data_IF_822761406486
#
_entry.id   IF_822761406486
#
_cell.length_a   1.000
_cell.length_b   1.000
_cell.length_c   1.000
_cell.angle_alpha   90.00
_cell.angle_beta   90.00
_cell.angle_gamma   90.00
#
_symmetry.space_group_name_H-M   'P 1'
#
loop_
_entity.id
_entity.type
_entity.pdbx_description
1 polymer ?
2 non-polymer ?
3 non-polymer ?
4 non-polymer ?
5 water ?
#
# COMPACT_ATOMS: atom_id res chain seq x y z
N UNK A 6 -10.51 2.48 28.84
CA UNK A 6 -9.21 3.19 28.97
C UNK A 6 -9.35 4.47 28.14
N UNK A 7 -8.94 5.62 28.65
CA UNK A 7 -9.09 6.87 27.90
C UNK A 7 -7.79 7.59 27.58
N UNK A 8 -7.59 7.89 26.30
CA UNK A 8 -6.40 8.60 25.84
C UNK A 8 -6.79 9.84 25.03
N UNK A 9 -5.82 10.74 24.84
CA UNK A 9 -6.07 11.96 24.08
C UNK A 9 -7.24 12.75 24.62
N UNK A 10 -7.38 12.71 25.95
CA UNK A 10 -8.45 13.40 26.68
C UNK A 10 -9.84 12.84 26.43
N UNK A 11 -10.23 12.63 25.17
CA UNK A 11 -11.57 12.14 24.93
C UNK A 11 -11.76 10.96 24.00
N UNK A 12 -10.78 10.05 23.95
CA UNK A 12 -10.88 8.84 23.12
C UNK A 12 -10.82 7.58 23.99
N UNK A 13 -11.87 6.78 23.91
CA UNK A 13 -11.91 5.56 24.69
C UNK A 13 -11.39 4.37 23.89
N UNK A 14 -10.31 3.79 24.41
CA UNK A 14 -9.62 2.63 23.83
C UNK A 14 -10.44 1.33 23.99
N UNK A 15 -10.66 0.63 22.89
CA UNK A 15 -11.39 -0.63 22.91
C UNK A 15 -10.44 -1.82 22.80
N UNK A 16 -10.74 -2.76 21.91
CA UNK A 16 -9.91 -3.94 21.72
C UNK A 16 -8.95 -3.79 20.54
N UNK A 17 -7.94 -4.65 20.50
CA UNK A 17 -6.95 -4.67 19.43
C UNK A 17 -7.59 -5.14 18.14
N UNK A 18 -7.21 -4.52 17.03
CA UNK A 18 -7.72 -4.88 15.70
C UNK A 18 -6.55 -5.14 14.74
N UNK A 19 -5.36 -4.70 15.12
CA UNK A 19 -4.22 -4.90 14.27
C UNK A 19 -2.92 -4.79 15.04
N UNK A 20 -1.86 -5.31 14.44
CA UNK A 20 -0.55 -5.30 15.04
C UNK A 20 0.46 -5.13 13.90
N UNK A 21 1.56 -4.44 14.18
CA UNK A 21 2.57 -4.22 13.17
C UNK A 21 3.92 -4.60 13.73
N UNK A 22 4.98 -4.01 13.19
CA UNK A 22 6.33 -4.30 13.65
C UNK A 22 6.54 -3.80 15.08
N UNK A 23 6.13 -2.56 15.36
CA UNK A 23 6.28 -1.97 16.69
C UNK A 23 4.97 -1.48 17.30
N UNK A 24 3.97 -1.20 16.45
CA UNK A 24 2.72 -0.68 16.94
C UNK A 24 1.54 -1.62 17.00
N UNK A 25 0.58 -1.25 17.86
CA UNK A 25 -0.66 -2.00 18.05
C UNK A 25 -1.78 -1.01 17.74
N UNK A 26 -2.77 -1.47 17.00
CA UNK A 26 -3.89 -0.63 16.62
C UNK A 26 -5.14 -1.13 17.32
N UNK A 27 -5.85 -0.21 17.97
CA UNK A 27 -7.08 -0.52 18.69
C UNK A 27 -8.26 0.21 18.07
N UNK A 28 -9.44 -0.35 18.20
CA UNK A 28 -10.63 0.32 17.73
C UNK A 28 -11.08 1.11 18.97
N UNK A 29 -11.68 2.27 18.78
CA UNK A 29 -12.13 3.05 19.91
C UNK A 29 -13.23 4.00 19.50
N UNK A 30 -13.58 4.95 20.36
CA UNK A 30 -14.61 5.92 20.04
C UNK A 30 -14.25 7.28 20.61
N UNK A 31 -14.67 8.32 19.89
CA UNK A 31 -14.46 9.68 20.32
C UNK A 31 -15.63 9.94 21.24
N UNK A 32 -15.34 10.17 22.52
CA UNK A 32 -16.39 10.38 23.52
C UNK A 32 -17.27 11.61 23.33
N UNK A 33 -16.79 12.62 22.60
CA UNK A 33 -17.58 13.82 22.37
C UNK A 33 -18.71 13.59 21.36
N UNK A 34 -18.45 12.77 20.34
CA UNK A 34 -19.45 12.52 19.30
C UNK A 34 -19.83 11.07 19.05
N UNK A 35 -19.27 10.15 19.83
CA UNK A 35 -19.57 8.74 19.68
C UNK A 35 -19.11 8.21 18.31
N UNK A 36 -18.12 8.84 17.71
CA UNK A 36 -17.62 8.41 16.42
C UNK A 36 -16.57 7.29 16.62
N UNK A 37 -16.57 6.30 15.74
CA UNK A 37 -15.61 5.20 15.85
C UNK A 37 -14.30 5.59 15.22
N UNK A 38 -13.20 5.25 15.89
CA UNK A 38 -11.87 5.57 15.40
C UNK A 38 -10.90 4.40 15.62
N UNK A 39 -9.69 4.55 15.12
CA UNK A 39 -8.64 3.57 15.28
C UNK A 39 -7.52 4.34 15.94
N UNK A 40 -6.92 3.74 16.96
CA UNK A 40 -5.84 4.37 17.70
C UNK A 40 -4.59 3.52 17.54
N UNK A 41 -3.54 4.14 17.00
CA UNK A 41 -2.27 3.48 16.77
C UNK A 41 -1.30 3.86 17.86
N UNK A 42 -0.87 2.86 18.62
CA UNK A 42 0.09 3.04 19.70
C UNK A 42 1.47 2.66 19.19
N UNK A 43 2.42 3.55 19.40
CA UNK A 43 3.79 3.34 18.97
C UNK A 43 4.74 3.60 20.12
N UNK A 44 5.53 2.59 20.50
CA UNK A 44 6.51 2.70 21.58
C UNK A 44 7.60 3.69 21.20
N UNK A 45 7.95 4.60 22.11
CA UNK A 45 8.99 5.57 21.80
C UNK A 45 10.36 4.94 21.99
N UNK A 46 10.89 4.29 20.95
CA UNK A 46 12.18 3.64 21.04
C UNK A 46 13.03 3.95 19.82
N UNK A 47 14.35 3.84 19.99
CA UNK A 47 15.32 4.12 18.95
C UNK A 47 15.02 3.51 17.58
N UNK A 48 14.72 2.22 17.58
CA UNK A 48 14.44 1.52 16.32
C UNK A 48 12.99 1.57 15.85
N UNK A 49 12.19 2.47 16.39
CA UNK A 49 10.79 2.58 15.99
C UNK A 49 10.56 3.79 15.08
N UNK A 50 9.58 3.69 14.17
CA UNK A 50 9.27 4.78 13.25
C UNK A 50 8.57 5.93 13.97
N UNK A 51 9.07 7.15 13.77
CA UNK A 51 8.49 8.33 14.40
C UNK A 51 7.05 8.57 13.94
N UNK A 52 6.11 8.36 14.85
CA UNK A 52 4.68 8.54 14.55
C UNK A 52 4.32 9.99 14.22
N UNK A 53 5.11 10.96 14.67
CA UNK A 53 4.81 12.36 14.37
C UNK A 53 4.92 12.61 12.87
N UNK A 54 5.83 11.90 12.23
CA UNK A 54 6.04 12.03 10.80
C UNK A 54 4.81 11.51 10.06
N UNK A 55 4.29 10.37 10.52
CA UNK A 55 3.09 9.81 9.90
C UNK A 55 1.94 10.79 10.07
N UNK A 56 1.93 11.49 11.21
CA UNK A 56 0.90 12.48 11.51
C UNK A 56 1.01 13.62 10.49
N UNK A 57 2.23 14.15 10.36
CA UNK A 57 2.49 15.24 9.41
C UNK A 57 1.98 14.84 8.03
N UNK A 58 2.36 13.66 7.58
CA UNK A 58 1.94 13.14 6.27
C UNK A 58 0.42 13.06 6.11
N UNK A 59 -0.27 12.63 7.17
CA UNK A 59 -1.73 12.53 7.11
C UNK A 59 -2.33 13.91 6.91
N UNK A 60 -1.73 14.90 7.56
CA UNK A 60 -2.24 16.26 7.44
C UNK A 60 -2.04 16.77 6.02
N UNK A 61 -0.85 16.51 5.50
CA UNK A 61 -0.46 16.90 4.15
C UNK A 61 -1.37 16.26 3.09
N UNK A 62 -1.93 15.09 3.40
CA UNK A 62 -2.80 14.40 2.46
C UNK A 62 -4.28 14.56 2.80
N UNK A 63 -4.58 15.37 3.81
CA UNK A 63 -5.97 15.58 4.23
C UNK A 63 -6.85 16.00 3.06
N UNK A 64 -7.98 15.34 2.90
CA UNK A 64 -8.86 15.70 1.80
C UNK A 64 -8.78 14.82 0.56
N UNK A 65 -7.65 14.14 0.36
CA UNK A 65 -7.50 13.27 -0.79
C UNK A 65 -8.42 12.06 -0.64
N UNK A 66 -9.01 11.61 -1.74
CA UNK A 66 -9.91 10.46 -1.71
C UNK A 66 -9.16 9.20 -1.28
N UNK A 67 -9.81 8.37 -0.46
CA UNK A 67 -9.16 7.15 -0.01
C UNK A 67 -8.13 7.31 1.08
N UNK A 68 -7.93 8.52 1.59
CA UNK A 68 -6.98 8.75 2.67
C UNK A 68 -7.79 9.01 3.94
N UNK A 69 -7.58 8.21 5.02
CA UNK A 69 -8.35 8.45 6.24
C UNK A 69 -8.01 9.78 6.94
N UNK A 70 -8.98 10.31 7.67
CA UNK A 70 -8.78 11.56 8.39
C UNK A 70 -8.02 11.27 9.67
N UNK A 71 -7.16 12.21 10.05
CA UNK A 71 -6.39 12.10 11.27
C UNK A 71 -7.06 13.04 12.28
N UNK A 72 -7.13 12.62 13.53
CA UNK A 72 -7.79 13.40 14.57
C UNK A 72 -6.91 13.85 15.69
N UNK A 73 -6.00 12.98 16.10
CA UNK A 73 -5.15 13.32 17.23
C UNK A 73 -3.80 12.62 17.21
N UNK A 74 -2.79 13.32 17.70
CA UNK A 74 -1.45 12.79 17.84
C UNK A 74 -0.94 13.29 19.18
N UNK A 75 -0.31 12.42 19.95
CA UNK A 75 0.21 12.83 21.24
C UNK A 75 0.93 11.70 21.96
N UNK A 76 1.47 12.00 23.13
CA UNK A 76 2.18 11.00 23.91
C UNK A 76 1.34 10.54 25.08
N UNK A 77 1.31 9.24 25.29
CA UNK A 77 0.59 8.64 26.39
C UNK A 77 1.60 7.78 27.13
N UNK A 78 2.33 8.41 28.04
CA UNK A 78 3.34 7.71 28.81
C UNK A 78 4.55 7.35 27.98
N UNK A 79 4.71 6.06 27.70
CA UNK A 79 5.83 5.58 26.91
C UNK A 79 5.43 5.29 25.46
N UNK A 80 4.30 5.81 25.05
CA UNK A 80 3.82 5.59 23.70
C UNK A 80 3.41 6.89 23.04
N UNK A 81 3.35 6.86 21.72
CA UNK A 81 2.88 7.98 20.93
C UNK A 81 1.61 7.39 20.34
N UNK A 82 0.54 8.17 20.33
CA UNK A 82 -0.74 7.73 19.79
C UNK A 82 -1.13 8.57 18.59
N UNK A 83 -1.83 7.93 17.66
CA UNK A 83 -2.34 8.56 16.44
C UNK A 83 -3.76 8.04 16.31
N UNK A 84 -4.72 8.97 16.26
CA UNK A 84 -6.13 8.62 16.14
C UNK A 84 -6.55 8.96 14.73
N UNK A 85 -7.09 7.99 14.01
CA UNK A 85 -7.51 8.17 12.63
C UNK A 85 -8.83 7.44 12.48
N UNK A 86 -9.43 7.53 11.30
CA UNK A 86 -10.70 6.86 11.06
C UNK A 86 -10.59 5.35 11.16
N UNK A 87 -11.67 4.74 11.63
CA UNK A 87 -11.72 3.29 11.73
C UNK A 87 -12.11 2.76 10.37
N UNK A 88 -11.30 1.85 9.83
CA UNK A 88 -11.59 1.29 8.52
C UNK A 88 -11.87 -0.20 8.62
N UNK A 89 -12.13 -0.83 7.47
CA UNK A 89 -12.42 -2.26 7.45
C UNK A 89 -11.18 -3.13 7.29
N UNK A 90 -11.37 -4.39 6.85
CA UNK A 90 -10.25 -5.31 6.67
C UNK A 90 -9.35 -4.94 5.49
N UNK A 91 -8.11 -5.44 5.51
CA UNK A 91 -7.15 -5.18 4.45
C UNK A 91 -7.42 -6.15 3.31
N UNK A 92 -6.79 -5.91 2.16
CA UNK A 92 -6.96 -6.79 1.02
C UNK A 92 -6.31 -8.15 1.31
N UNK A 93 -5.29 -8.14 2.18
CA UNK A 93 -4.64 -9.38 2.59
C UNK A 93 -5.66 -10.25 3.36
N UNK A 94 -6.44 -9.62 4.24
CA UNK A 94 -7.46 -10.32 5.03
C UNK A 94 -8.54 -10.86 4.12
N UNK A 95 -8.93 -10.04 3.15
CA UNK A 95 -9.97 -10.43 2.22
C UNK A 95 -9.55 -11.63 1.39
N UNK A 96 -8.26 -11.74 1.10
CA UNK A 96 -7.71 -12.87 0.35
C UNK A 96 -8.04 -14.17 1.07
N UNK A 97 -7.82 -14.18 2.37
CA UNK A 97 -8.11 -15.36 3.18
C UNK A 97 -9.55 -15.81 3.06
N UNK A 98 -10.45 -14.86 2.82
CA UNK A 98 -11.87 -15.21 2.70
C UNK A 98 -12.31 -15.59 1.29
N UNK A 99 -11.42 -15.41 0.31
CA UNK A 99 -11.76 -15.71 -1.07
C UNK A 99 -10.88 -16.78 -1.73
N UNK A 100 -10.42 -17.74 -0.96
CA UNK A 100 -9.62 -18.80 -1.53
C UNK A 100 -8.20 -18.42 -1.89
N UNK A 101 -7.69 -17.37 -1.26
CA UNK A 101 -6.31 -16.90 -1.47
C UNK A 101 -5.95 -16.35 -2.87
N UNK A 102 -6.98 -15.98 -3.64
CA UNK A 102 -6.78 -15.41 -4.98
C UNK A 102 -8.00 -14.58 -5.36
N UNK A 103 -7.80 -13.57 -6.20
CA UNK A 103 -8.88 -12.72 -6.67
C UNK A 103 -9.04 -12.95 -8.16
N UNK A 104 -10.26 -12.84 -8.66
CA UNK A 104 -10.55 -13.00 -10.08
C UNK A 104 -10.05 -11.77 -10.84
N UNK A 105 -10.00 -11.89 -12.16
CA UNK A 105 -9.56 -10.78 -13.00
C UNK A 105 -10.40 -9.53 -12.78
N UNK A 106 -11.72 -9.68 -12.74
CA UNK A 106 -12.58 -8.54 -12.52
C UNK A 106 -12.27 -7.79 -11.21
N UNK A 107 -12.12 -8.52 -10.11
CA UNK A 107 -11.83 -7.89 -8.84
C UNK A 107 -10.46 -7.19 -8.87
N UNK A 108 -9.48 -7.81 -9.51
CA UNK A 108 -8.15 -7.22 -9.57
C UNK A 108 -8.13 -5.95 -10.42
N UNK A 109 -8.84 -5.96 -11.53
CA UNK A 109 -8.91 -4.78 -12.39
C UNK A 109 -9.64 -3.64 -11.66
N UNK A 110 -10.75 -3.93 -10.99
CA UNK A 110 -11.49 -2.89 -10.26
C UNK A 110 -10.67 -2.36 -9.09
N UNK A 111 -9.99 -3.27 -8.37
CA UNK A 111 -9.15 -2.90 -7.23
C UNK A 111 -7.94 -2.08 -7.66
N UNK A 112 -7.36 -2.48 -8.79
CA UNK A 112 -6.18 -1.82 -9.36
C UNK A 112 -6.46 -0.35 -9.68
N UNK A 113 -7.64 -0.07 -10.24
CA UNK A 113 -8.01 1.30 -10.57
C UNK A 113 -8.03 2.22 -9.34
N UNK A 114 -8.56 1.72 -8.23
CA UNK A 114 -8.62 2.50 -6.99
C UNK A 114 -7.23 2.64 -6.36
N UNK A 115 -6.50 1.53 -6.28
CA UNK A 115 -5.17 1.51 -5.70
C UNK A 115 -4.21 2.44 -6.44
N UNK A 116 -4.28 2.41 -7.77
CA UNK A 116 -3.46 3.25 -8.62
C UNK A 116 -3.81 4.72 -8.41
N UNK A 117 -5.10 5.00 -8.21
CA UNK A 117 -5.52 6.37 -7.97
C UNK A 117 -4.94 6.89 -6.64
N UNK A 118 -4.89 6.02 -5.61
CA UNK A 118 -4.35 6.42 -4.30
C UNK A 118 -2.86 6.76 -4.41
N UNK A 119 -2.11 5.91 -5.10
CA UNK A 119 -0.69 6.13 -5.30
C UNK A 119 -0.42 7.44 -6.07
N UNK A 120 -1.26 7.73 -7.06
CA UNK A 120 -1.11 8.95 -7.84
C UNK A 120 -1.31 10.16 -6.93
N UNK A 121 -2.33 10.11 -6.07
CA UNK A 121 -2.61 11.21 -5.13
C UNK A 121 -1.38 11.51 -4.27
N UNK A 122 -0.72 10.44 -3.81
CA UNK A 122 0.47 10.56 -2.97
C UNK A 122 1.62 11.15 -3.76
N UNK A 123 1.80 10.69 -4.99
CA UNK A 123 2.88 11.19 -5.85
C UNK A 123 2.65 12.67 -6.16
N UNK A 124 1.41 13.06 -6.40
CA UNK A 124 1.10 14.45 -6.71
C UNK A 124 1.38 15.38 -5.55
N UNK A 125 1.54 14.81 -4.36
CA UNK A 125 1.86 15.58 -3.17
C UNK A 125 3.38 15.56 -2.96
N UNK A 126 4.09 15.13 -4.00
CA UNK A 126 5.56 15.06 -3.97
C UNK A 126 6.13 13.99 -3.06
N UNK A 127 5.40 12.91 -2.87
CA UNK A 127 5.86 11.82 -2.01
C UNK A 127 5.85 10.46 -2.69
N UNK A 128 6.75 9.59 -2.23
CA UNK A 128 6.78 8.21 -2.70
C UNK A 128 6.41 7.43 -1.44
N UNK A 129 5.51 6.47 -1.60
CA UNK A 129 5.00 5.66 -0.50
C UNK A 129 6.03 4.68 0.11
N UNK A 130 6.71 3.94 -0.77
CA UNK A 130 7.75 2.99 -0.38
C UNK A 130 7.40 1.77 0.48
N UNK A 131 6.12 1.49 0.68
CA UNK A 131 5.75 0.33 1.48
C UNK A 131 4.52 -0.37 0.90
N UNK A 132 4.51 -0.51 -0.41
CA UNK A 132 3.39 -1.16 -1.09
C UNK A 132 3.23 -2.62 -0.67
N UNK A 133 2.07 -2.96 -0.12
CA UNK A 133 1.74 -4.33 0.27
C UNK A 133 0.23 -4.38 0.48
N UNK A 134 -0.40 -5.55 0.25
CA UNK A 134 -1.86 -5.72 0.40
C UNK A 134 -2.39 -5.39 1.81
N UNK A 135 -1.50 -5.46 2.80
CA UNK A 135 -1.84 -5.20 4.18
C UNK A 135 -2.13 -3.74 4.45
N UNK A 136 -1.58 -2.86 3.63
CA UNK A 136 -1.78 -1.42 3.81
C UNK A 136 -2.94 -0.82 3.04
N UNK A 137 -3.70 -1.67 2.34
CA UNK A 137 -4.86 -1.22 1.57
C UNK A 137 -6.06 -1.86 2.24
N UNK A 138 -6.93 -1.01 2.80
CA UNK A 138 -8.12 -1.47 3.53
C UNK A 138 -9.41 -0.97 2.91
N UNK A 139 -10.48 -1.74 3.04
CA UNK A 139 -11.75 -1.27 2.52
C UNK A 139 -12.50 -0.56 3.65
N UNK A 140 -13.63 0.05 3.32
CA UNK A 140 -14.38 0.75 4.34
C UNK A 140 -15.16 -0.17 5.26
N UNK A 141 -15.81 0.42 6.25
CA UNK A 141 -16.61 -0.34 7.19
C UNK A 141 -17.88 -0.83 6.51
N UNK A 142 -18.29 -2.08 6.84
CA UNK A 142 -19.47 -2.78 6.31
C UNK A 142 -20.72 -1.96 6.09
N UNK A 143 -21.18 -1.25 7.11
CA UNK A 143 -22.37 -0.44 6.94
C UNK A 143 -21.96 1.00 6.80
N UNK A 144 -21.46 1.33 5.61
CA UNK A 144 -20.99 2.66 5.31
C UNK A 144 -21.22 2.89 3.82
N UNK A 145 -21.22 4.15 3.41
CA UNK A 145 -21.41 4.46 2.01
C UNK A 145 -20.13 4.09 1.27
N UNK A 146 -19.01 4.13 1.99
CA UNK A 146 -17.71 3.80 1.43
C UNK A 146 -17.28 2.38 1.77
N UNK A 147 -18.25 1.49 1.93
CA UNK A 147 -17.96 0.11 2.27
C UNK A 147 -17.06 -0.55 1.23
N UNK A 148 -17.21 -0.15 -0.03
CA UNK A 148 -16.39 -0.73 -1.09
C UNK A 148 -15.30 0.19 -1.65
N UNK A 149 -14.93 1.21 -0.88
CA UNK A 149 -13.87 2.10 -1.31
C UNK A 149 -12.58 1.54 -0.69
N UNK A 150 -11.49 1.62 -1.43
CA UNK A 150 -10.21 1.11 -0.95
C UNK A 150 -9.37 2.27 -0.45
N UNK A 151 -8.85 2.15 0.76
CA UNK A 151 -8.03 3.21 1.37
C UNK A 151 -6.59 2.76 1.53
N UNK A 152 -5.73 3.72 1.83
CA UNK A 152 -4.32 3.48 2.07
C UNK A 152 -4.02 4.04 3.46
N UNK A 153 -3.39 3.21 4.30
CA UNK A 153 -2.98 3.60 5.65
C UNK A 153 -1.49 3.32 5.77
N UNK A 154 -0.92 3.68 6.92
CA UNK A 154 0.50 3.45 7.19
C UNK A 154 1.45 4.23 6.25
N UNK A 155 1.77 5.45 6.66
CA UNK A 155 2.66 6.32 5.90
C UNK A 155 3.97 6.47 6.63
N UNK A 156 4.41 5.39 7.26
CA UNK A 156 5.64 5.41 8.01
C UNK A 156 6.93 5.50 7.22
N UNK A 157 6.88 5.11 5.94
CA UNK A 157 8.06 5.14 5.10
C UNK A 157 8.03 6.13 3.94
N UNK A 158 7.08 7.05 3.94
CA UNK A 158 7.03 7.98 2.83
C UNK A 158 8.26 8.87 2.83
N UNK A 159 8.58 9.42 1.66
CA UNK A 159 9.72 10.29 1.50
C UNK A 159 9.40 11.21 0.33
N UNK A 160 9.97 12.42 0.35
CA UNK A 160 9.75 13.38 -0.74
C UNK A 160 10.69 13.04 -1.88
N UNK A 161 10.16 12.83 -3.07
CA UNK A 161 11.00 12.51 -4.21
C UNK A 161 11.36 13.77 -5.00
N UNK A 162 10.78 14.90 -4.62
CA UNK A 162 11.05 16.15 -5.28
C UNK A 162 10.68 17.29 -4.34
N UNK A 163 11.27 18.46 -4.56
CA UNK A 163 10.96 19.61 -3.75
C UNK A 163 9.53 19.99 -4.17
N UNK A 164 8.59 20.09 -3.22
CA UNK A 164 7.20 20.43 -3.52
C UNK A 164 6.98 21.76 -4.26
N UNK A 165 7.80 22.75 -3.94
CA UNK A 165 7.69 24.08 -4.55
C UNK A 165 8.30 24.16 -5.95
N UNK A 166 9.56 23.76 -6.07
CA UNK A 166 10.29 23.81 -7.35
C UNK A 166 10.18 22.55 -8.20
N UNK A 167 9.62 21.49 -7.63
CA UNK A 167 9.46 20.22 -8.33
C UNK A 167 10.79 19.64 -8.80
N UNK A 168 11.88 20.08 -8.19
CA UNK A 168 13.20 19.58 -8.54
C UNK A 168 13.30 18.16 -7.93
N UNK A 169 13.46 17.16 -8.79
CA UNK A 169 13.53 15.76 -8.37
C UNK A 169 14.83 15.45 -7.62
N UNK A 170 14.76 14.50 -6.69
CA UNK A 170 15.92 14.08 -5.90
C UNK A 170 16.92 13.35 -6.80
N UNK A 171 18.22 13.50 -6.51
CA UNK A 171 19.24 12.83 -7.31
C UNK A 171 19.21 11.33 -7.15
N UNK A 172 19.80 10.64 -8.11
CA UNK A 172 19.90 9.21 -8.05
C UNK A 172 21.02 8.88 -7.08
N UNK A 173 20.75 7.97 -6.16
CA UNK A 173 21.73 7.55 -5.18
C UNK A 173 21.65 6.04 -5.07
N UNK A 174 22.72 5.45 -4.54
CA UNK A 174 22.80 4.01 -4.35
C UNK A 174 23.26 3.74 -2.93
N UNK A 175 23.58 2.47 -2.63
CA UNK A 175 24.03 2.00 -1.33
C UNK A 175 22.89 2.03 -0.31
N UNK A 176 21.70 2.38 -0.76
CA UNK A 176 20.54 2.46 0.12
C UNK A 176 20.30 1.12 0.84
N UNK A 177 19.91 1.22 2.11
CA UNK A 177 19.63 0.02 2.91
C UNK A 177 18.21 -0.45 2.65
N UNK A 178 18.05 -1.75 2.43
CA UNK A 178 16.74 -2.32 2.13
C UNK A 178 15.74 -2.15 3.26
N UNK A 179 14.60 -1.56 2.94
CA UNK A 179 13.54 -1.26 3.90
C UNK A 179 12.36 -2.24 4.00
N UNK A 180 11.32 -1.96 3.21
CA UNK A 180 10.10 -2.74 3.22
C UNK A 180 10.05 -4.19 2.79
N UNK A 181 8.83 -4.64 2.57
CA UNK A 181 8.52 -6.01 2.18
C UNK A 181 9.22 -6.53 0.93
N UNK A 182 10.12 -7.48 1.15
CA UNK A 182 10.90 -8.09 0.06
C UNK A 182 10.04 -8.69 -1.04
N UNK A 183 8.97 -9.38 -0.67
CA UNK A 183 8.09 -10.02 -1.64
C UNK A 183 7.51 -9.10 -2.72
N UNK A 184 7.30 -7.82 -2.36
CA UNK A 184 6.69 -6.88 -3.29
C UNK A 184 7.62 -5.82 -3.84
N UNK A 185 8.74 -5.55 -3.18
CA UNK A 185 9.62 -4.50 -3.67
C UNK A 185 10.12 -4.64 -5.11
N UNK A 186 10.45 -3.51 -5.69
CA UNK A 186 10.94 -3.46 -7.05
C UNK A 186 12.37 -4.01 -7.09
N UNK A 187 12.81 -4.41 -8.27
CA UNK A 187 14.15 -4.92 -8.46
C UNK A 187 15.18 -3.81 -8.13
N UNK A 188 14.89 -2.58 -8.52
CA UNK A 188 15.79 -1.46 -8.23
C UNK A 188 16.03 -1.34 -6.74
N UNK A 189 14.98 -1.59 -5.96
CA UNK A 189 15.07 -1.50 -4.50
C UNK A 189 16.06 -2.55 -3.98
N UNK A 190 15.92 -3.79 -4.45
CA UNK A 190 16.83 -4.86 -4.03
C UNK A 190 18.25 -4.43 -4.31
N UNK A 191 18.45 -3.77 -5.45
CA UNK A 191 19.76 -3.30 -5.86
C UNK A 191 20.31 -2.11 -5.05
N UNK A 192 19.61 -1.74 -3.98
CA UNK A 192 20.06 -0.64 -3.14
C UNK A 192 20.03 0.74 -3.79
N UNK A 193 19.10 0.94 -4.73
CA UNK A 193 18.98 2.22 -5.42
C UNK A 193 17.88 3.08 -4.81
N UNK A 194 18.06 4.39 -4.89
CA UNK A 194 17.07 5.33 -4.37
C UNK A 194 15.74 5.04 -5.07
N UNK A 195 14.66 4.96 -4.29
CA UNK A 195 13.34 4.69 -4.83
C UNK A 195 12.64 5.96 -5.31
N UNK A 196 11.90 5.83 -6.40
CA UNK A 196 11.16 6.94 -6.97
C UNK A 196 9.77 6.42 -7.36
N UNK A 197 9.02 7.23 -8.10
CA UNK A 197 7.67 6.86 -8.52
C UNK A 197 7.54 5.51 -9.20
N UNK A 198 8.49 5.19 -10.07
CA UNK A 198 8.48 3.92 -10.78
C UNK A 198 8.45 2.70 -9.86
N UNK A 199 9.18 2.79 -8.75
CA UNK A 199 9.27 1.70 -7.78
C UNK A 199 7.94 1.38 -7.12
N UNK A 200 7.17 2.43 -6.80
CA UNK A 200 5.84 2.27 -6.18
C UNK A 200 4.95 1.55 -7.18
N UNK A 201 5.05 1.96 -8.44
CA UNK A 201 4.24 1.36 -9.50
C UNK A 201 4.59 -0.09 -9.76
N UNK A 202 5.90 -0.41 -9.68
CA UNK A 202 6.37 -1.79 -9.88
C UNK A 202 5.89 -2.69 -8.74
N UNK A 203 6.06 -2.20 -7.50
CA UNK A 203 5.63 -2.96 -6.32
C UNK A 203 4.12 -3.22 -6.40
N UNK A 204 3.40 -2.25 -6.96
CA UNK A 204 1.94 -2.35 -7.12
C UNK A 204 1.63 -3.45 -8.14
N UNK A 205 2.47 -3.57 -9.16
CA UNK A 205 2.30 -4.61 -10.16
C UNK A 205 2.56 -5.97 -9.53
N UNK A 206 3.53 -6.04 -8.63
CA UNK A 206 3.84 -7.28 -7.93
C UNK A 206 2.63 -7.74 -7.12
N UNK A 207 1.96 -6.79 -6.46
CA UNK A 207 0.77 -7.07 -5.66
C UNK A 207 -0.37 -7.58 -6.54
N UNK A 208 -0.53 -6.97 -7.71
CA UNK A 208 -1.58 -7.36 -8.65
C UNK A 208 -1.40 -8.80 -9.09
N UNK A 209 -0.16 -9.16 -9.41
CA UNK A 209 0.15 -10.51 -9.86
C UNK A 209 -0.03 -11.48 -8.71
N UNK A 210 0.33 -11.03 -7.51
CA UNK A 210 0.17 -11.83 -6.31
C UNK A 210 -1.34 -12.19 -6.15
N UNK A 211 -2.20 -11.19 -6.32
CA UNK A 211 -3.66 -11.38 -6.22
C UNK A 211 -4.19 -12.39 -7.23
N UNK A 212 -3.75 -12.26 -8.47
CA UNK A 212 -4.19 -13.13 -9.55
C UNK A 212 -3.73 -14.57 -9.46
N UNK A 213 -2.45 -14.76 -9.18
CA UNK A 213 -1.85 -16.10 -9.11
C UNK A 213 -2.06 -16.81 -7.78
N UNK A 214 -2.13 -16.03 -6.70
CA UNK A 214 -2.27 -16.62 -5.39
C UNK A 214 -0.90 -16.66 -4.73
N UNK A 215 0.13 -16.41 -5.52
CA UNK A 215 1.50 -16.41 -5.02
C UNK A 215 2.48 -15.92 -6.08
N UNK A 216 3.67 -15.60 -5.64
CA UNK A 216 4.72 -15.12 -6.52
C UNK A 216 5.81 -16.19 -6.56
N UNK A 217 6.53 -16.30 -7.69
CA UNK A 217 7.60 -17.29 -7.88
C UNK A 217 8.71 -17.23 -6.83
N UNK A 218 8.90 -16.07 -6.22
CA UNK A 218 9.94 -15.88 -5.20
C UNK A 218 9.50 -15.98 -3.74
N UNK A 219 8.31 -16.54 -3.49
CA UNK A 219 7.84 -16.68 -2.12
C UNK A 219 8.43 -17.94 -1.50
N UNK A 220 8.75 -17.87 -0.21
CA UNK A 220 9.33 -19.00 0.50
C UNK A 220 10.46 -19.70 -0.25
N UNK A 221 11.67 -19.17 -0.14
CA UNK A 221 12.80 -19.76 -0.84
C UNK A 221 13.55 -20.90 -0.12
N UNK A 222 14.79 -20.65 0.30
CA UNK A 222 15.59 -21.68 0.99
C UNK A 222 16.18 -21.18 2.30
N UNK A 223 16.82 -22.11 3.01
CA UNK A 223 17.46 -21.85 4.30
C UNK A 223 18.55 -20.79 4.17
N UNK A 224 18.13 -19.53 4.15
CA UNK A 224 19.02 -18.39 4.02
C UNK A 224 18.77 -17.43 5.19
N UNK A 225 19.61 -16.41 5.30
CA UNK A 225 19.47 -15.41 6.36
C UNK A 225 18.79 -14.17 5.78
N UNK A 226 18.52 -13.17 6.62
CA UNK A 226 17.87 -11.94 6.16
C UNK A 226 18.47 -11.33 4.90
N UNK A 227 19.72 -10.90 4.98
CA UNK A 227 20.39 -10.30 3.84
C UNK A 227 20.42 -11.26 2.66
N UNK A 228 20.41 -12.56 2.96
CA UNK A 228 20.41 -13.60 1.94
C UNK A 228 19.00 -13.73 1.35
N UNK A 229 17.99 -13.50 2.18
CA UNK A 229 16.59 -13.61 1.76
C UNK A 229 16.30 -12.55 0.70
N UNK A 230 16.53 -11.29 1.05
CA UNK A 230 16.29 -10.19 0.13
C UNK A 230 17.05 -10.40 -1.18
N UNK A 231 18.28 -10.91 -1.07
CA UNK A 231 19.12 -11.15 -2.24
C UNK A 231 18.65 -12.30 -3.13
N UNK A 232 18.36 -13.45 -2.53
CA UNK A 232 17.89 -14.59 -3.29
C UNK A 232 16.59 -14.18 -3.98
N UNK A 233 15.73 -13.46 -3.24
CA UNK A 233 14.46 -12.98 -3.79
C UNK A 233 14.72 -12.03 -4.95
N UNK A 234 15.66 -11.11 -4.76
CA UNK A 234 15.99 -10.15 -5.80
C UNK A 234 16.49 -10.83 -7.06
N UNK A 235 17.32 -11.85 -6.88
CA UNK A 235 17.88 -12.62 -7.99
C UNK A 235 16.76 -13.37 -8.72
N UNK A 236 15.83 -13.92 -7.95
CA UNK A 236 14.72 -14.67 -8.53
C UNK A 236 13.80 -13.72 -9.33
N UNK A 237 13.67 -12.49 -8.87
CA UNK A 237 12.85 -11.52 -9.59
C UNK A 237 13.46 -11.19 -10.94
N UNK A 238 14.78 -11.07 -10.95
CA UNK A 238 15.52 -10.76 -12.18
C UNK A 238 15.52 -11.95 -13.14
N UNK A 239 15.56 -13.16 -12.59
CA UNK A 239 15.57 -14.34 -13.43
C UNK A 239 14.18 -14.76 -13.88
N UNK A 240 13.14 -14.16 -13.31
CA UNK A 240 11.76 -14.50 -13.70
C UNK A 240 11.26 -13.61 -14.83
N UNK A 241 11.00 -14.19 -16.02
CA UNK A 241 10.51 -13.44 -17.17
C UNK A 241 9.06 -12.97 -17.01
N UNK A 242 8.80 -11.71 -17.37
CA UNK A 242 7.46 -11.14 -17.27
C UNK A 242 6.39 -11.90 -18.04
N UNK A 243 6.75 -12.40 -19.21
CA UNK A 243 5.82 -13.14 -20.05
C UNK A 243 5.40 -14.39 -19.28
N UNK A 244 6.32 -14.88 -18.45
CA UNK A 244 6.12 -16.06 -17.63
C UNK A 244 5.28 -15.70 -16.40
N UNK A 245 5.68 -14.63 -15.73
CA UNK A 245 4.99 -14.14 -14.55
C UNK A 245 3.52 -13.86 -14.85
N UNK A 246 3.24 -13.26 -16.00
CA UNK A 246 1.89 -12.89 -16.37
C UNK A 246 1.16 -13.83 -17.31
N UNK A 247 1.77 -14.96 -17.63
CA UNK A 247 1.15 -15.93 -18.53
C UNK A 247 -0.21 -16.42 -18.05
N UNK A 248 -1.17 -16.42 -18.96
CA UNK A 248 -2.52 -16.89 -18.65
C UNK A 248 -3.51 -15.82 -18.31
N UNK A 249 -3.04 -14.61 -18.02
CA UNK A 249 -3.92 -13.51 -17.66
C UNK A 249 -3.96 -12.46 -18.78
N UNK A 250 -4.93 -11.52 -18.74
CA UNK A 250 -5.02 -10.48 -19.76
C UNK A 250 -3.71 -9.78 -20.05
N UNK A 251 -3.46 -9.56 -21.34
CA UNK A 251 -2.25 -8.91 -21.84
C UNK A 251 -1.89 -7.61 -21.13
N UNK A 252 -2.91 -6.88 -20.68
CA UNK A 252 -2.72 -5.61 -19.98
C UNK A 252 -1.89 -5.72 -18.72
N UNK A 253 -1.93 -6.88 -18.07
CA UNK A 253 -1.15 -7.06 -16.87
C UNK A 253 0.34 -7.10 -17.23
N UNK A 254 0.68 -7.82 -18.30
CA UNK A 254 2.06 -7.87 -18.75
C UNK A 254 2.51 -6.45 -19.14
N UNK A 255 1.65 -5.75 -19.86
CA UNK A 255 1.93 -4.39 -20.30
C UNK A 255 2.17 -3.44 -19.12
N UNK A 256 1.40 -3.61 -18.05
CA UNK A 256 1.56 -2.77 -16.86
C UNK A 256 2.93 -3.04 -16.26
N UNK A 257 3.24 -4.32 -16.06
CA UNK A 257 4.53 -4.74 -15.49
C UNK A 257 5.68 -4.20 -16.34
N UNK A 258 5.54 -4.36 -17.65
CA UNK A 258 6.56 -3.92 -18.57
C UNK A 258 6.81 -2.40 -18.50
N UNK A 259 5.73 -1.62 -18.46
CA UNK A 259 5.85 -0.17 -18.36
C UNK A 259 6.57 0.26 -17.07
N UNK A 260 6.05 -0.23 -15.94
CA UNK A 260 6.61 0.10 -14.63
C UNK A 260 8.10 -0.25 -14.54
N UNK A 261 8.44 -1.44 -15.02
CA UNK A 261 9.82 -1.90 -15.00
C UNK A 261 10.75 -1.03 -15.83
N UNK A 262 10.24 -0.47 -16.92
CA UNK A 262 11.06 0.33 -17.81
C UNK A 262 11.15 1.84 -17.62
N UNK A 263 10.39 2.40 -16.69
CA UNK A 263 10.44 3.84 -16.45
C UNK A 263 11.81 4.30 -15.98
N UNK A 264 12.17 5.53 -16.31
CA UNK A 264 13.45 6.08 -15.88
C UNK A 264 13.28 6.55 -14.44
N UNK A 265 14.41 6.71 -13.74
CA UNK A 265 14.41 7.16 -12.35
C UNK A 265 13.53 8.38 -12.07
N UNK A 266 13.71 9.47 -12.80
CA UNK A 266 12.90 10.66 -12.56
C UNK A 266 11.72 10.87 -13.48
N UNK A 267 11.39 9.82 -14.24
CA UNK A 267 10.27 9.90 -15.17
C UNK A 267 8.92 10.10 -14.47
N UNK A 268 8.05 10.88 -15.09
CA UNK A 268 6.71 11.12 -14.58
C UNK A 268 5.84 10.07 -15.22
N UNK A 269 5.22 9.21 -14.40
CA UNK A 269 4.36 8.17 -14.96
C UNK A 269 3.16 8.71 -15.70
N UNK A 270 2.69 7.94 -16.68
CA UNK A 270 1.52 8.29 -17.45
C UNK A 270 0.39 7.50 -16.80
N UNK A 271 -0.12 8.05 -15.70
CA UNK A 271 -1.18 7.41 -14.94
C UNK A 271 -2.41 7.09 -15.77
N UNK A 272 -2.75 7.98 -16.69
CA UNK A 272 -3.93 7.79 -17.55
C UNK A 272 -3.79 6.54 -18.39
N UNK A 273 -2.58 6.33 -18.93
CA UNK A 273 -2.33 5.15 -19.75
C UNK A 273 -2.58 3.90 -18.92
N UNK A 274 -2.02 3.89 -17.71
CA UNK A 274 -2.16 2.76 -16.80
C UNK A 274 -3.61 2.48 -16.41
N UNK A 275 -4.35 3.54 -16.09
CA UNK A 275 -5.76 3.40 -15.73
C UNK A 275 -6.52 2.79 -16.90
N UNK A 276 -6.12 3.19 -18.10
CA UNK A 276 -6.74 2.69 -19.33
C UNK A 276 -6.60 1.20 -19.52
N UNK A 277 -5.43 0.67 -19.18
CA UNK A 277 -5.19 -0.76 -19.30
C UNK A 277 -6.26 -1.54 -18.54
N UNK A 278 -6.51 -1.14 -17.30
CA UNK A 278 -7.49 -1.78 -16.45
C UNK A 278 -8.93 -1.61 -16.92
N UNK A 279 -9.21 -0.46 -17.53
CA UNK A 279 -10.53 -0.24 -18.07
C UNK A 279 -10.74 -1.21 -19.25
N UNK A 280 -9.67 -1.45 -20.02
CA UNK A 280 -9.72 -2.36 -21.17
C UNK A 280 -10.04 -3.77 -20.71
N UNK A 281 -9.41 -4.16 -19.60
CA UNK A 281 -9.62 -5.48 -19.00
C UNK A 281 -11.11 -5.66 -18.70
N UNK A 282 -11.72 -4.66 -18.08
CA UNK A 282 -13.13 -4.71 -17.73
C UNK A 282 -14.02 -4.77 -18.97
N UNK A 283 -13.67 -3.97 -19.98
CA UNK A 283 -14.42 -3.94 -21.23
C UNK A 283 -14.47 -5.31 -21.86
N UNK A 284 -13.32 -5.95 -21.97
CA UNK A 284 -13.23 -7.28 -22.56
C UNK A 284 -14.07 -8.29 -21.79
N UNK A 285 -14.15 -8.10 -20.47
CA UNK A 285 -14.93 -8.98 -19.61
C UNK A 285 -16.40 -8.66 -19.77
N UNK A 286 -16.69 -7.60 -20.52
CA UNK A 286 -18.06 -7.16 -20.77
C UNK A 286 -18.69 -6.81 -19.44
N UNK A 287 -17.87 -6.24 -18.56
CA UNK A 287 -18.33 -5.84 -17.26
C UNK A 287 -17.91 -4.39 -17.02
N UNK A 288 -18.46 -3.79 -15.98
CA UNK A 288 -18.15 -2.42 -15.68
C UNK A 288 -17.51 -2.37 -14.29
N UNK A 289 -17.08 -1.18 -13.90
CA UNK A 289 -16.48 -0.99 -12.61
C UNK A 289 -17.65 -0.81 -11.64
N UNK A 290 -18.04 -1.89 -10.99
CA UNK A 290 -19.14 -1.84 -10.04
C UNK A 290 -18.65 -2.20 -8.63
N UNK A 291 -19.54 -2.74 -7.81
CA UNK A 291 -19.13 -3.09 -6.46
C UNK A 291 -19.14 -4.60 -6.24
N UNK A 292 -19.24 -5.37 -7.33
CA UNK A 292 -19.25 -6.81 -7.20
C UNK A 292 -17.85 -7.39 -7.07
N UNK A 293 -17.20 -7.12 -5.95
CA UNK A 293 -15.88 -7.68 -5.69
C UNK A 293 -16.14 -9.11 -5.20
N UNK A 294 -15.13 -9.97 -5.30
CA UNK A 294 -15.26 -11.37 -4.87
C UNK A 294 -15.79 -11.51 -3.45
N UNK A 295 -15.40 -10.56 -2.58
CA UNK A 295 -15.82 -10.61 -1.19
C UNK A 295 -17.28 -10.29 -0.93
N UNK A 296 -18.00 -9.84 -1.95
CA UNK A 296 -19.42 -9.52 -1.82
C UNK A 296 -20.17 -10.59 -2.58
N UNK A 297 -19.46 -11.60 -3.05
CA UNK A 297 -20.08 -12.63 -3.85
C UNK A 297 -19.98 -13.99 -3.22
N UNK A 298 -21.03 -14.77 -3.41
CA UNK A 298 -21.13 -16.12 -2.90
C UNK A 298 -20.48 -17.05 -3.92
#
# INVERSE_FOLDING_TARGET
MSGQNNVVGVHYKVGRRIGEGSFGVIFEGTNLLNNQQVAIKFEPRRSDAPQLRDEYRTYKLLAGCTGIPNVYYFGQEGLHNVLVIDLLGPSLEDLLDLCGRKFSVKTVAMAAKQMLARVQSIHEKSLVYRDIKPDNFLIGRPNSKNANMIYVVDFGMVKFYRDPVTKQHIPYREKKNLSGTARYMSINTHLGREQSRRDDLEALGHVFMYFLRGSLPWQGLKAATNKQKYERIGEKKQSTPLRELCAGFPEEFYKYMHYARNLAFDATPDYDYLQGLFSKVLERLNTTEDENFDWNLL
#
